data_IF_381399773852
#
_entry.id   IF_381399773852
#
_cell.length_a   1.000
_cell.length_b   1.000
_cell.length_c   1.000
_cell.angle_alpha   90.00
_cell.angle_beta   90.00
_cell.angle_gamma   90.00
#
_symmetry.space_group_name_H-M   'P 1'
#
loop_
_entity.id
_entity.type
_entity.pdbx_description
1 polymer ?
2 non-polymer ?
3 non-polymer ?
4 non-polymer ?
5 water ?
#
# COMPACT_ATOMS: atom_id res chain seq x y z
N UNK A 2 -20.15 2.62 6.31
CA UNK A 2 -19.72 1.91 5.06
C UNK A 2 -18.40 2.48 4.56
N UNK A 3 -17.77 1.75 3.64
CA UNK A 3 -16.50 2.19 3.07
C UNK A 3 -16.71 3.46 2.24
N UNK A 4 -17.85 3.54 1.55
CA UNK A 4 -18.16 4.71 0.73
C UNK A 4 -18.36 5.97 1.57
N UNK A 5 -18.98 5.83 2.74
CA UNK A 5 -19.18 6.99 3.61
C UNK A 5 -17.83 7.42 4.16
N UNK A 6 -17.02 6.42 4.57
CA UNK A 6 -15.69 6.69 5.12
C UNK A 6 -14.86 7.45 4.08
N UNK A 7 -14.94 7.02 2.82
CA UNK A 7 -14.21 7.66 1.73
C UNK A 7 -14.67 9.11 1.56
N UNK A 8 -15.98 9.32 1.63
CA UNK A 8 -16.54 10.66 1.48
C UNK A 8 -16.09 11.59 2.61
N UNK A 9 -16.09 11.06 3.84
CA UNK A 9 -15.68 11.82 5.00
C UNK A 9 -14.20 12.20 4.92
N UNK A 10 -13.38 11.28 4.43
CA UNK A 10 -11.95 11.51 4.31
C UNK A 10 -11.57 12.70 3.44
N UNK A 11 -12.45 13.02 2.48
CA UNK A 11 -12.20 14.14 1.57
C UNK A 11 -12.13 15.47 2.31
N UNK A 12 -12.72 15.52 3.50
CA UNK A 12 -12.76 16.72 4.32
C UNK A 12 -11.86 16.66 5.54
N UNK A 13 -10.98 15.67 5.60
CA UNK A 13 -10.10 15.51 6.74
C UNK A 13 -9.07 16.63 6.90
N UNK A 14 -8.91 17.09 8.13
CA UNK A 14 -7.96 18.14 8.47
C UNK A 14 -7.26 17.74 9.77
N UNK A 15 -7.15 16.43 9.99
CA UNK A 15 -6.55 15.88 11.20
C UNK A 15 -5.05 16.06 11.41
N UNK A 16 -4.29 16.24 10.33
CA UNK A 16 -2.84 16.45 10.47
C UNK A 16 -2.34 17.54 9.53
N UNK A 17 -1.08 17.94 9.72
CA UNK A 17 -0.49 19.01 8.91
C UNK A 17 -0.39 18.74 7.42
N UNK A 18 -0.52 17.49 7.00
CA UNK A 18 -0.44 17.14 5.59
C UNK A 18 -1.60 17.73 4.78
N UNK A 19 -2.64 18.19 5.47
CA UNK A 19 -3.80 18.78 4.80
C UNK A 19 -3.45 20.15 4.22
N UNK A 20 -2.41 20.77 4.75
CA UNK A 20 -1.99 22.10 4.33
C UNK A 20 -1.54 22.25 2.88
N UNK A 21 -0.73 21.31 2.39
CA UNK A 21 -0.24 21.41 1.03
C UNK A 21 -0.85 20.49 -0.02
N UNK A 22 -1.90 19.76 0.35
CA UNK A 22 -2.53 18.83 -0.59
C UNK A 22 -3.47 19.49 -1.59
N UNK A 23 -3.75 18.76 -2.67
CA UNK A 23 -4.68 19.20 -3.70
C UNK A 23 -5.92 18.35 -3.48
N UNK A 24 -5.72 17.04 -3.41
CA UNK A 24 -6.81 16.10 -3.19
C UNK A 24 -6.40 14.97 -2.25
N UNK A 25 -7.35 14.54 -1.43
CA UNK A 25 -7.14 13.43 -0.50
C UNK A 25 -7.12 12.16 -1.36
N UNK A 26 -6.19 11.26 -1.07
CA UNK A 26 -6.08 9.99 -1.80
C UNK A 26 -6.43 8.88 -0.80
N UNK A 27 -7.72 8.61 -0.68
CA UNK A 27 -8.23 7.64 0.27
C UNK A 27 -7.86 6.19 -0.03
N UNK A 28 -8.04 5.79 -1.28
CA UNK A 28 -7.75 4.42 -1.69
C UNK A 28 -8.79 4.00 -2.70
N UNK A 29 -8.53 2.90 -3.41
CA UNK A 29 -9.48 2.43 -4.41
C UNK A 29 -9.36 0.95 -4.69
N UNK A 30 -10.44 0.39 -5.23
CA UNK A 30 -10.45 -1.02 -5.56
C UNK A 30 -11.61 -1.80 -4.98
N UNK A 31 -11.48 -3.12 -5.04
CA UNK A 31 -12.48 -4.06 -4.55
C UNK A 31 -12.74 -3.88 -3.04
N UNK A 32 -13.97 -3.49 -2.67
CA UNK A 32 -14.33 -3.29 -1.26
C UNK A 32 -14.32 -4.57 -0.43
N UNK A 33 -14.20 -5.72 -1.09
CA UNK A 33 -14.15 -7.01 -0.42
C UNK A 33 -12.92 -7.76 -0.88
N UNK A 34 -11.87 -7.01 -1.19
CA UNK A 34 -10.61 -7.59 -1.66
C UNK A 34 -9.98 -8.56 -0.68
N UNK A 35 -9.38 -9.62 -1.20
CA UNK A 35 -8.69 -10.59 -0.38
C UNK A 35 -7.26 -10.07 -0.17
N UNK A 36 -6.79 -9.29 -1.13
CA UNK A 36 -5.47 -8.69 -1.10
C UNK A 36 -5.52 -7.18 -1.02
N UNK A 37 -4.86 -6.61 -0.01
CA UNK A 37 -4.79 -5.17 0.16
C UNK A 37 -3.34 -4.75 0.06
N UNK A 38 -3.07 -3.74 -0.77
CA UNK A 38 -1.73 -3.23 -0.96
C UNK A 38 -1.66 -1.85 -0.30
N UNK A 39 -0.68 -1.65 0.56
CA UNK A 39 -0.52 -0.37 1.27
C UNK A 39 0.85 0.25 1.03
N UNK A 40 0.86 1.43 0.43
CA UNK A 40 2.09 2.14 0.16
C UNK A 40 2.38 3.16 1.25
N UNK A 41 3.26 4.11 0.93
CA UNK A 41 3.68 5.14 1.87
C UNK A 41 2.75 6.35 1.90
N UNK A 42 2.69 7.07 0.77
CA UNK A 42 1.86 8.24 0.68
C UNK A 42 1.73 8.68 -0.76
N UNK A 43 0.80 9.59 -1.08
CA UNK A 43 0.63 10.05 -2.46
C UNK A 43 1.82 10.81 -3.03
N UNK A 44 1.98 10.67 -4.34
CA UNK A 44 3.02 11.40 -5.07
C UNK A 44 2.30 12.53 -5.79
N UNK A 45 2.97 13.15 -6.76
CA UNK A 45 2.38 14.27 -7.49
C UNK A 45 1.12 13.93 -8.30
N UNK A 46 1.16 12.84 -9.05
CA UNK A 46 0.02 12.45 -9.88
C UNK A 46 -1.17 11.99 -9.03
N UNK A 47 -0.87 11.37 -7.89
CA UNK A 47 -1.92 10.91 -6.99
C UNK A 47 -2.63 12.12 -6.39
N UNK A 48 -1.84 13.11 -5.98
CA UNK A 48 -2.35 14.33 -5.38
C UNK A 48 -3.27 15.10 -6.35
N UNK A 49 -2.93 15.03 -7.64
CA UNK A 49 -3.69 15.72 -8.68
C UNK A 49 -5.02 15.02 -9.01
N UNK A 50 -5.01 13.69 -8.95
CA UNK A 50 -6.19 12.89 -9.31
C UNK A 50 -7.03 12.33 -8.17
N UNK A 51 -6.46 12.22 -6.98
CA UNK A 51 -7.17 11.66 -5.85
C UNK A 51 -7.11 10.14 -5.84
N UNK A 52 -6.33 9.57 -6.76
CA UNK A 52 -6.19 8.11 -6.89
C UNK A 52 -4.79 7.65 -6.48
N UNK A 53 -4.69 6.45 -5.87
CA UNK A 53 -3.38 5.94 -5.45
C UNK A 53 -2.65 5.25 -6.60
N UNK A 54 -1.33 5.28 -6.53
CA UNK A 54 -0.47 4.64 -7.52
C UNK A 54 -0.86 4.81 -8.99
N UNK A 55 -0.83 6.05 -9.45
CA UNK A 55 -1.15 6.38 -10.84
C UNK A 55 0.03 7.08 -11.55
N UNK A 56 1.02 7.51 -10.77
CA UNK A 56 2.19 8.14 -11.34
C UNK A 56 3.17 7.08 -11.84
N UNK A 57 4.44 7.44 -12.01
CA UNK A 57 5.44 6.50 -12.51
C UNK A 57 5.58 5.24 -11.66
N UNK A 58 5.67 5.39 -10.34
CA UNK A 58 5.78 4.23 -9.45
C UNK A 58 4.52 3.38 -9.57
N UNK A 59 3.37 4.04 -9.72
CA UNK A 59 2.11 3.34 -9.87
C UNK A 59 2.02 2.53 -11.15
N UNK A 60 2.56 3.09 -12.23
CA UNK A 60 2.54 2.40 -13.52
C UNK A 60 3.40 1.14 -13.43
N UNK A 61 4.49 1.21 -12.66
CA UNK A 61 5.35 0.05 -12.49
C UNK A 61 4.59 -0.99 -11.66
N UNK A 62 3.85 -0.53 -10.65
CA UNK A 62 3.07 -1.45 -9.82
C UNK A 62 2.05 -2.18 -10.70
N UNK A 63 1.46 -1.46 -11.65
CA UNK A 63 0.49 -2.06 -12.57
C UNK A 63 1.12 -3.16 -13.40
N UNK A 64 2.36 -2.93 -13.84
CA UNK A 64 3.09 -3.92 -14.64
C UNK A 64 3.36 -5.16 -13.80
N UNK A 65 3.75 -4.93 -12.54
CA UNK A 65 4.04 -6.01 -11.61
C UNK A 65 2.80 -6.87 -11.36
N UNK A 66 1.66 -6.24 -11.10
CA UNK A 66 0.43 -6.95 -10.87
C UNK A 66 -0.05 -7.72 -12.11
N UNK A 67 0.01 -7.07 -13.27
CA UNK A 67 -0.40 -7.70 -14.53
C UNK A 67 0.43 -8.94 -14.81
N UNK A 68 1.75 -8.82 -14.66
CA UNK A 68 2.66 -9.93 -14.91
C UNK A 68 2.38 -11.11 -13.99
N UNK A 69 1.97 -10.82 -12.76
CA UNK A 69 1.65 -11.86 -11.79
C UNK A 69 0.27 -12.47 -12.00
N UNK A 70 -0.53 -11.85 -12.84
CA UNK A 70 -1.87 -12.34 -13.11
C UNK A 70 -2.89 -11.87 -12.08
N UNK A 71 -2.57 -10.75 -11.43
CA UNK A 71 -3.46 -10.17 -10.42
C UNK A 71 -4.12 -8.93 -10.98
N UNK A 72 -5.44 -9.00 -11.28
CA UNK A 72 -6.15 -7.84 -11.81
C UNK A 72 -6.25 -6.74 -10.76
N UNK A 73 -5.75 -5.55 -11.10
CA UNK A 73 -5.76 -4.43 -10.17
C UNK A 73 -7.13 -4.08 -9.58
N UNK A 74 -8.18 -4.19 -10.40
CA UNK A 74 -9.53 -3.87 -9.94
C UNK A 74 -10.01 -4.81 -8.82
N UNK A 75 -9.42 -5.99 -8.73
CA UNK A 75 -9.80 -6.96 -7.71
C UNK A 75 -9.10 -6.77 -6.36
N UNK A 76 -8.09 -5.92 -6.32
CA UNK A 76 -7.38 -5.66 -5.07
C UNK A 76 -7.73 -4.26 -4.55
N UNK A 77 -7.44 -4.01 -3.29
CA UNK A 77 -7.68 -2.69 -2.72
C UNK A 77 -6.32 -2.05 -2.48
N UNK A 78 -6.15 -0.84 -2.97
CA UNK A 78 -4.89 -0.12 -2.85
C UNK A 78 -5.04 1.20 -2.11
N UNK A 79 -4.17 1.42 -1.13
CA UNK A 79 -4.16 2.66 -0.36
C UNK A 79 -2.76 2.90 0.18
N UNK A 80 -2.62 3.86 1.09
CA UNK A 80 -1.32 4.20 1.67
C UNK A 80 -1.45 4.52 3.15
N UNK A 81 -0.29 4.62 3.83
CA UNK A 81 -0.25 4.93 5.26
C UNK A 81 -0.88 6.32 5.51
N UNK A 82 -0.58 7.28 4.63
CA UNK A 82 -1.21 8.61 4.74
C UNK A 82 -1.96 8.89 3.44
N UNK A 83 -3.00 9.71 3.53
CA UNK A 83 -3.82 10.01 2.35
C UNK A 83 -3.47 11.32 1.64
N UNK A 84 -2.58 12.11 2.23
CA UNK A 84 -2.23 13.40 1.65
C UNK A 84 -0.74 13.51 1.35
N UNK A 85 -0.42 14.01 0.15
CA UNK A 85 0.96 14.14 -0.31
C UNK A 85 1.85 14.99 0.60
N UNK A 86 2.87 14.37 1.21
CA UNK A 86 3.76 15.15 2.08
C UNK A 86 4.61 16.07 1.22
N UNK A 87 5.08 17.20 1.78
CA UNK A 87 5.91 18.16 1.06
C UNK A 87 7.07 17.53 0.29
N UNK A 88 7.09 17.76 -1.02
CA UNK A 88 8.12 17.24 -1.93
C UNK A 88 8.35 15.74 -1.83
N UNK A 89 7.28 15.00 -1.61
CA UNK A 89 7.31 13.54 -1.51
C UNK A 89 8.11 12.98 -0.35
N UNK A 90 8.25 13.75 0.73
CA UNK A 90 8.97 13.26 1.91
C UNK A 90 8.12 12.17 2.54
N UNK A 91 8.73 11.33 3.35
CA UNK A 91 8.00 10.27 4.02
C UNK A 91 7.16 10.91 5.12
N UNK A 92 6.01 10.31 5.45
CA UNK A 92 5.18 10.88 6.50
C UNK A 92 5.90 10.74 7.86
N UNK A 93 5.68 11.72 8.72
CA UNK A 93 6.28 11.70 10.06
C UNK A 93 5.47 10.77 10.95
N UNK A 94 6.06 10.30 12.06
CA UNK A 94 5.37 9.39 12.99
C UNK A 94 3.99 9.83 13.44
N UNK A 95 3.84 11.12 13.77
CA UNK A 95 2.54 11.63 14.22
C UNK A 95 1.50 11.63 13.11
N UNK A 96 1.93 11.93 11.89
CA UNK A 96 1.03 11.96 10.73
C UNK A 96 0.56 10.54 10.41
N UNK A 97 1.49 9.59 10.43
CA UNK A 97 1.16 8.20 10.16
C UNK A 97 0.21 7.64 11.20
N UNK A 98 0.43 7.97 12.48
CA UNK A 98 -0.42 7.49 13.55
C UNK A 98 -1.85 8.03 13.43
N UNK A 99 -1.96 9.34 13.24
CA UNK A 99 -3.25 10.00 13.12
C UNK A 99 -4.05 9.48 11.92
N UNK A 100 -3.41 9.40 10.76
CA UNK A 100 -4.08 8.94 9.56
C UNK A 100 -4.51 7.48 9.61
N UNK A 101 -3.65 6.63 10.16
CA UNK A 101 -3.99 5.21 10.25
C UNK A 101 -5.07 4.95 11.30
N UNK A 102 -5.04 5.72 12.39
CA UNK A 102 -6.04 5.58 13.45
C UNK A 102 -7.41 6.02 12.94
N UNK A 103 -7.42 7.10 12.17
CA UNK A 103 -8.65 7.66 11.64
C UNK A 103 -9.23 6.95 10.42
N UNK A 104 -8.35 6.54 9.50
CA UNK A 104 -8.81 5.91 8.26
C UNK A 104 -8.39 4.47 7.98
N UNK A 105 -7.09 4.21 7.93
CA UNK A 105 -6.59 2.87 7.61
C UNK A 105 -7.15 1.71 8.41
N UNK A 106 -7.19 1.83 9.74
CA UNK A 106 -7.71 0.75 10.57
C UNK A 106 -9.16 0.42 10.23
N UNK A 107 -9.95 1.45 9.98
CA UNK A 107 -11.36 1.25 9.62
C UNK A 107 -11.49 0.65 8.23
N UNK A 108 -10.62 1.05 7.31
CA UNK A 108 -10.63 0.51 5.95
C UNK A 108 -10.36 -0.99 6.01
N UNK A 109 -9.36 -1.37 6.80
CA UNK A 109 -8.99 -2.77 6.94
C UNK A 109 -10.13 -3.57 7.59
N UNK A 110 -10.80 -2.95 8.56
CA UNK A 110 -11.91 -3.60 9.25
C UNK A 110 -13.08 -3.87 8.30
N UNK A 111 -13.40 -2.89 7.46
CA UNK A 111 -14.50 -3.00 6.50
C UNK A 111 -14.20 -3.94 5.33
N UNK A 112 -13.01 -3.82 4.76
CA UNK A 112 -12.59 -4.64 3.62
C UNK A 112 -12.26 -6.07 4.04
N UNK A 113 -11.68 -6.21 5.23
CA UNK A 113 -11.30 -7.50 5.78
C UNK A 113 -10.41 -8.34 4.84
N UNK A 114 -9.25 -7.80 4.46
CA UNK A 114 -8.35 -8.54 3.56
C UNK A 114 -7.71 -9.73 4.27
N UNK A 115 -7.30 -10.74 3.49
CA UNK A 115 -6.65 -11.92 4.06
C UNK A 115 -5.13 -11.81 3.93
N UNK A 116 -4.69 -10.96 3.01
CA UNK A 116 -3.26 -10.72 2.78
C UNK A 116 -3.05 -9.23 2.59
N UNK A 117 -2.05 -8.70 3.29
CA UNK A 117 -1.71 -7.29 3.18
C UNK A 117 -0.26 -7.21 2.71
N UNK A 118 -0.03 -6.48 1.62
CA UNK A 118 1.30 -6.30 1.09
C UNK A 118 1.72 -4.85 1.27
N UNK A 119 2.56 -4.60 2.29
CA UNK A 119 3.03 -3.23 2.53
C UNK A 119 4.23 -2.98 1.61
N UNK A 120 4.16 -1.89 0.85
CA UNK A 120 5.22 -1.54 -0.09
C UNK A 120 6.11 -0.47 0.54
N UNK A 121 7.36 -0.84 0.84
CA UNK A 121 8.29 0.10 1.43
C UNK A 121 8.43 -0.06 2.93
N UNK A 122 9.49 0.55 3.48
CA UNK A 122 9.78 0.48 4.90
C UNK A 122 8.76 1.11 5.84
N UNK A 123 8.17 2.24 5.43
CA UNK A 123 7.18 2.92 6.26
C UNK A 123 5.94 2.06 6.47
N UNK A 124 5.40 1.51 5.38
CA UNK A 124 4.22 0.65 5.47
C UNK A 124 4.57 -0.66 6.18
N UNK A 125 5.77 -1.19 5.91
CA UNK A 125 6.21 -2.42 6.54
C UNK A 125 6.32 -2.24 8.05
N UNK A 126 6.81 -1.09 8.48
CA UNK A 126 6.96 -0.79 9.91
C UNK A 126 5.62 -0.79 10.62
N UNK A 127 4.60 -0.24 9.97
CA UNK A 127 3.26 -0.18 10.54
C UNK A 127 2.71 -1.56 10.86
N UNK A 128 2.86 -2.49 9.92
CA UNK A 128 2.34 -3.84 10.10
C UNK A 128 3.23 -4.81 10.88
N UNK A 129 4.52 -4.55 10.92
CA UNK A 129 5.43 -5.42 11.66
C UNK A 129 5.63 -4.97 13.12
N UNK A 130 5.08 -3.82 13.46
CA UNK A 130 5.14 -3.31 14.82
C UNK A 130 6.45 -2.69 15.30
N UNK A 131 7.41 -2.52 14.41
CA UNK A 131 8.70 -1.94 14.78
C UNK A 131 9.44 -1.46 13.54
N UNK A 132 10.46 -0.64 13.75
CA UNK A 132 11.27 -0.13 12.64
C UNK A 132 11.99 -1.31 12.00
N UNK A 133 11.89 -1.42 10.69
CA UNK A 133 12.51 -2.53 9.98
C UNK A 133 13.27 -2.11 8.73
N UNK A 134 14.17 -2.98 8.29
CA UNK A 134 14.94 -2.77 7.07
C UNK A 134 14.14 -3.48 6.00
N UNK A 135 13.65 -2.72 5.01
CA UNK A 135 12.86 -3.31 3.94
C UNK A 135 13.61 -4.39 3.16
N UNK A 136 14.93 -4.22 3.00
CA UNK A 136 15.73 -5.21 2.28
C UNK A 136 15.80 -6.53 3.03
N UNK A 137 15.70 -6.46 4.36
CA UNK A 137 15.75 -7.66 5.19
C UNK A 137 14.40 -8.35 5.40
N UNK A 138 13.32 -7.58 5.41
CA UNK A 138 11.99 -8.16 5.61
C UNK A 138 11.18 -8.49 4.36
N UNK A 139 11.58 -7.94 3.22
CA UNK A 139 10.85 -8.21 1.98
C UNK A 139 10.87 -9.69 1.59
N UNK A 140 9.77 -10.14 1.01
CA UNK A 140 9.67 -11.52 0.57
C UNK A 140 9.49 -12.57 1.64
N UNK A 141 9.12 -12.14 2.84
CA UNK A 141 8.92 -13.05 3.97
C UNK A 141 7.54 -12.85 4.57
N UNK A 142 6.96 -13.93 5.09
CA UNK A 142 5.63 -13.88 5.68
C UNK A 142 5.58 -13.54 7.17
N UNK A 143 4.74 -12.56 7.49
CA UNK A 143 4.53 -12.09 8.86
C UNK A 143 3.01 -12.10 9.11
N UNK A 144 2.60 -11.65 10.29
CA UNK A 144 1.18 -11.61 10.61
C UNK A 144 0.85 -10.37 11.44
N UNK A 145 -0.32 -9.80 11.17
CA UNK A 145 -0.81 -8.60 11.86
C UNK A 145 -2.31 -8.75 12.07
N UNK A 146 -2.72 -8.87 13.33
CA UNK A 146 -4.13 -9.02 13.69
C UNK A 146 -4.82 -10.17 12.96
N UNK A 147 -4.11 -11.30 12.84
CA UNK A 147 -4.65 -12.47 12.17
C UNK A 147 -4.65 -12.38 10.65
N UNK A 148 -4.00 -11.35 10.11
CA UNK A 148 -3.92 -11.16 8.67
C UNK A 148 -2.48 -11.39 8.20
N UNK A 149 -2.33 -12.13 7.11
CA UNK A 149 -1.01 -12.42 6.55
C UNK A 149 -0.40 -11.16 5.97
N UNK A 150 0.87 -10.92 6.28
CA UNK A 150 1.60 -9.74 5.81
C UNK A 150 2.85 -10.15 5.03
N UNK A 151 3.01 -9.59 3.84
CA UNK A 151 4.15 -9.91 2.98
C UNK A 151 4.78 -8.62 2.46
N UNK A 152 5.80 -8.10 3.16
CA UNK A 152 6.46 -6.87 2.72
C UNK A 152 7.17 -7.01 1.38
N UNK A 153 7.15 -5.93 0.62
CA UNK A 153 7.81 -5.90 -0.69
C UNK A 153 8.44 -4.53 -0.89
N UNK A 154 9.41 -4.45 -1.80
CA UNK A 154 10.07 -3.19 -2.11
C UNK A 154 9.04 -2.23 -2.68
N UNK A 155 9.25 -0.94 -2.45
CA UNK A 155 8.36 0.09 -2.98
C UNK A 155 8.76 0.25 -4.45
N UNK A 156 7.77 0.36 -5.36
CA UNK A 156 8.09 0.53 -6.78
C UNK A 156 9.02 1.70 -7.09
N UNK A 157 8.97 2.75 -6.27
CA UNK A 157 9.84 3.91 -6.48
C UNK A 157 11.30 3.53 -6.30
N UNK A 158 11.56 2.59 -5.38
CA UNK A 158 12.92 2.11 -5.13
C UNK A 158 13.43 1.39 -6.38
N UNK A 159 12.55 0.65 -7.04
CA UNK A 159 12.90 -0.07 -8.26
C UNK A 159 13.23 0.91 -9.38
N UNK A 160 12.50 2.02 -9.45
CA UNK A 160 12.74 3.02 -10.47
C UNK A 160 14.07 3.74 -10.23
N UNK A 161 14.42 3.96 -8.97
CA UNK A 161 15.67 4.62 -8.61
C UNK A 161 16.86 3.66 -8.78
N UNK A 162 16.59 2.37 -8.68
CA UNK A 162 17.62 1.33 -8.82
C UNK A 162 17.07 0.29 -9.81
N UNK A 163 17.03 0.65 -11.10
CA UNK A 163 16.52 -0.17 -12.21
C UNK A 163 17.36 -1.32 -12.77
N UNK A 164 18.39 -1.75 -12.04
CA UNK A 164 19.25 -2.84 -12.49
C UNK A 164 18.45 -4.10 -12.86
N UNK A 165 18.85 -4.75 -13.94
CA UNK A 165 18.19 -5.97 -14.42
C UNK A 165 19.02 -7.20 -14.04
N UNK A 166 20.15 -6.97 -13.37
CA UNK A 166 21.06 -8.03 -12.95
C UNK A 166 20.40 -8.99 -11.95
N UNK A 167 20.93 -10.22 -11.84
CA UNK A 167 20.38 -11.21 -10.91
C UNK A 167 20.42 -10.70 -9.47
N UNK A 168 19.29 -10.82 -8.77
CA UNK A 168 19.22 -10.39 -7.39
C UNK A 168 18.94 -8.91 -7.22
N UNK A 169 18.64 -8.23 -8.33
CA UNK A 169 18.35 -6.79 -8.30
C UNK A 169 16.96 -6.57 -7.70
N UNK A 170 16.65 -5.32 -7.29
CA UNK A 170 15.34 -5.04 -6.71
C UNK A 170 14.19 -5.50 -7.62
N UNK A 171 14.33 -5.29 -8.92
CA UNK A 171 13.28 -5.70 -9.86
C UNK A 171 13.14 -7.23 -9.91
N UNK A 172 14.27 -7.93 -9.95
CA UNK A 172 14.27 -9.39 -9.99
C UNK A 172 13.60 -9.96 -8.72
N UNK A 173 14.01 -9.45 -7.56
CA UNK A 173 13.44 -9.91 -6.30
C UNK A 173 11.94 -9.62 -6.21
N UNK A 174 11.53 -8.48 -6.75
CA UNK A 174 10.13 -8.09 -6.75
C UNK A 174 9.28 -9.03 -7.61
N UNK A 175 9.86 -9.50 -8.71
CA UNK A 175 9.16 -10.44 -9.59
C UNK A 175 8.94 -11.74 -8.83
N UNK A 176 9.97 -12.20 -8.10
CA UNK A 176 9.86 -13.42 -7.31
C UNK A 176 8.81 -13.22 -6.22
N UNK A 177 8.83 -12.05 -5.59
CA UNK A 177 7.89 -11.73 -4.52
C UNK A 177 6.43 -11.72 -4.96
N UNK A 178 6.13 -11.05 -6.08
CA UNK A 178 4.76 -10.97 -6.53
C UNK A 178 4.19 -12.34 -6.93
N UNK A 179 5.06 -13.23 -7.41
CA UNK A 179 4.64 -14.58 -7.77
C UNK A 179 4.23 -15.33 -6.50
N UNK A 180 4.94 -15.07 -5.41
CA UNK A 180 4.63 -15.71 -4.13
C UNK A 180 3.29 -15.18 -3.61
N UNK A 181 3.04 -13.88 -3.82
CA UNK A 181 1.78 -13.27 -3.40
C UNK A 181 0.62 -13.93 -4.16
N UNK A 182 0.81 -14.13 -5.47
CA UNK A 182 -0.20 -14.76 -6.31
C UNK A 182 -0.47 -16.20 -5.85
N UNK A 183 0.59 -16.93 -5.53
CA UNK A 183 0.46 -18.31 -5.07
C UNK A 183 -0.37 -18.37 -3.79
N UNK A 184 -0.03 -17.50 -2.84
CA UNK A 184 -0.73 -17.45 -1.56
C UNK A 184 -2.18 -17.03 -1.74
N UNK A 185 -2.42 -16.08 -2.64
CA UNK A 185 -3.77 -15.60 -2.92
C UNK A 185 -4.65 -16.73 -3.44
N UNK A 186 -4.11 -17.52 -4.36
CA UNK A 186 -4.84 -18.65 -4.93
C UNK A 186 -5.11 -19.77 -3.92
N UNK A 187 -4.27 -19.87 -2.90
CA UNK A 187 -4.42 -20.91 -1.88
C UNK A 187 -5.26 -20.50 -0.67
N UNK A 188 -5.73 -19.26 -0.65
CA UNK A 188 -6.54 -18.76 0.45
C UNK A 188 -7.90 -19.43 0.58
N UNK A 189 -8.38 -19.60 1.81
CA UNK A 189 -9.69 -20.22 2.03
C UNK A 189 -10.74 -19.11 1.89
N UNK A 190 -12.03 -19.46 1.84
CA UNK A 190 -13.04 -18.40 1.72
C UNK A 190 -13.03 -17.53 2.98
N UNK A 191 -13.35 -16.25 2.83
CA UNK A 191 -13.40 -15.35 3.97
C UNK A 191 -14.44 -15.78 4.99
N UNK A 192 -14.15 -15.54 6.27
CA UNK A 192 -15.07 -15.88 7.34
C UNK A 192 -16.16 -14.82 7.38
N UNK A 193 -17.38 -15.21 7.02
CA UNK A 193 -18.51 -14.29 7.01
C UNK A 193 -19.61 -14.76 7.95
#
# INVERSE_FOLDING_TARGET
MTLELLQAQAQNCTACRLMEGRTRVVFGEGNPDAKLMIVGEGPGEEEDKTGRPFVGKAGQLLNRILEAAGIPREEVYITNIVKCRPPQNRAPLPDEAKICTDKWLLKQIELIAPQIIVPLGAVAAEFFLGEKVSITKVRGKWYEWHGIKVFPMFHPAYLLRNPSRAPGSPKHLTWLDIQEVKRALDALPPKERRPVKAVSQEPLF
#
